data_IF_617003169625
#
_entry.id   IF_617003169625
#
_cell.length_a   1.000
_cell.length_b   1.000
_cell.length_c   1.000
_cell.angle_alpha   90.00
_cell.angle_beta   90.00
_cell.angle_gamma   90.00
#
_symmetry.space_group_name_H-M   'P 1'
#
loop_
_entity.id
_entity.type
_entity.pdbx_description
1 polymer ?
#
# COMPACT_ATOMS: atom_id res chain seq x y z
N UNK A 1 -6.01 -20.74 -13.66
CA UNK A 1 -7.67 -21.06 -14.24
C UNK A 1 -7.69 -19.32 -14.10
N UNK A 2 -8.14 -17.96 -15.01
CA UNK A 2 -8.69 -16.68 -14.91
C UNK A 2 -10.37 -17.15 -15.58
N UNK A 3 -11.05 -17.44 -14.70
CA UNK A 3 -12.27 -17.42 -15.08
C UNK A 3 -13.69 -16.68 -14.32
N UNK A 4 -13.00 -15.35 -13.42
CA UNK A 4 -13.44 -14.35 -12.86
C UNK A 4 -14.04 -13.24 -12.97
N UNK A 5 -13.54 -12.60 -14.41
CA UNK A 5 -13.43 -11.42 -14.48
C UNK A 5 -15.09 -11.09 -15.18
N UNK A 6 -15.62 -12.18 -16.35
CA UNK A 6 -16.84 -12.30 -17.34
C UNK A 6 -18.19 -11.81 -16.90
N UNK A 7 -18.68 -12.54 -15.78
CA UNK A 7 -20.06 -12.08 -15.23
C UNK A 7 -19.36 -10.92 -13.95
N UNK A 8 -18.77 -10.67 -13.59
CA UNK A 8 -18.08 -9.63 -12.77
C UNK A 8 -18.42 -8.24 -13.64
N UNK A 9 -17.91 -7.92 -15.01
CA UNK A 9 -17.90 -6.69 -15.81
C UNK A 9 -19.72 -7.05 -16.03
N UNK A 10 -20.66 -7.76 -16.96
CA UNK A 10 -21.98 -8.20 -16.65
C UNK A 10 -22.48 -7.01 -16.07
N UNK A 11 -22.99 -7.26 -15.17
CA UNK A 11 -23.74 -6.80 -14.33
C UNK A 11 -23.54 -4.93 -14.32
N UNK A 12 -22.25 -4.28 -14.65
CA UNK A 12 -22.17 -2.64 -14.76
C UNK A 12 -22.60 -2.50 -16.27
N UNK A 13 -22.23 -3.69 -17.45
CA UNK A 13 -22.29 -3.19 -18.88
C UNK A 13 -24.09 -2.91 -18.79
N UNK A 14 -24.93 -3.99 -18.01
CA UNK A 14 -26.36 -4.09 -18.61
C UNK A 14 -27.01 -2.77 -18.05
N UNK A 15 -26.92 -2.30 -16.83
CA UNK A 15 -27.36 -0.61 -16.78
C UNK A 15 -26.94 0.03 -17.68
N UNK A 16 -25.60 0.30 -18.55
CA UNK A 16 -25.26 1.15 -19.14
C UNK A 16 -25.37 1.61 -20.77
N UNK A 17 -25.58 -0.24 -21.42
CA UNK A 17 -26.62 -0.43 -22.41
C UNK A 17 -28.29 -0.04 -22.02
N UNK A 18 -28.47 -0.19 -21.18
CA UNK A 18 -30.29 0.16 -21.08
C UNK A 18 -30.31 1.66 -21.05
N UNK A 19 -29.15 2.44 -20.28
CA UNK A 19 -29.48 4.28 -20.14
C UNK A 19 -28.95 4.61 -21.54
N UNK A 20 -27.86 3.64 -21.70
CA UNK A 20 -27.60 4.28 -23.40
C UNK A 20 -29.34 3.98 -24.25
N UNK A 21 -29.65 2.82 -24.47
CA UNK A 21 -30.85 2.86 -25.42
C UNK A 21 -32.19 3.88 -25.00
N UNK A 22 -31.99 4.10 -23.28
CA UNK A 22 -32.92 5.12 -23.19
C UNK A 22 -32.64 6.68 -23.65
N UNK A 23 -31.60 7.20 -23.97
CA UNK A 23 -30.75 7.87 -24.24
C UNK A 23 -31.25 8.43 -25.28
N UNK A 24 -31.15 7.46 -25.94
CA UNK A 24 -31.45 6.96 -27.72
C UNK A 24 -32.43 7.40 -27.70
N UNK A 25 -34.02 6.15 -27.64
CA UNK A 25 -34.86 6.49 -27.15
C UNK A 25 -35.80 7.66 -27.06
N UNK A 26 -35.17 8.20 -25.93
CA UNK A 26 -35.73 9.45 -25.39
C UNK A 26 -35.55 10.62 -26.70
N UNK A 27 -34.61 10.68 -27.21
CA UNK A 27 -33.42 11.72 -28.08
C UNK A 27 -34.70 11.78 -29.57
N UNK A 28 -34.97 10.46 -30.19
CA UNK A 28 -36.21 10.11 -31.23
C UNK A 28 -37.75 10.51 -30.85
N UNK A 29 -37.83 9.74 -29.79
CA UNK A 29 -39.35 10.31 -29.39
C UNK A 29 -39.81 11.92 -28.61
N UNK A 30 -38.93 12.35 -28.42
CA UNK A 30 -38.79 14.03 -28.43
C UNK A 30 -38.77 14.52 -29.73
N UNK A 31 -37.73 14.51 -30.75
CA UNK A 31 -37.82 15.00 -32.18
C UNK A 31 -38.79 14.74 -32.58
N UNK A 32 -39.13 13.25 -32.44
CA UNK A 32 -40.97 13.68 -33.60
C UNK A 32 -41.56 14.13 -32.88
N UNK A 33 -41.69 14.37 -31.51
CA UNK A 33 -42.93 15.09 -30.71
C UNK A 33 -42.67 16.26 -30.59
N UNK A 34 -41.12 17.50 -31.14
CA UNK A 34 -41.09 18.35 -31.66
C UNK A 34 -41.64 19.00 -32.83
N UNK A 35 -41.43 17.81 -34.10
CA UNK A 35 -41.89 18.05 -35.14
C UNK A 35 -43.40 18.04 -35.53
N UNK A 36 -43.86 16.72 -34.66
CA UNK A 36 -45.49 16.82 -34.89
C UNK A 36 -45.99 17.84 -34.75
N UNK A 37 -45.67 18.64 -33.00
CA UNK A 37 -46.44 19.75 -32.35
C UNK A 37 -45.18 20.96 -32.35
N UNK A 38 -45.74 21.81 -32.96
CA UNK A 38 -44.28 22.85 -32.64
C UNK A 38 -44.67 23.31 -31.45
N UNK A 39 -45.64 23.36 -30.67
CA UNK A 39 -45.79 24.16 -29.34
C UNK A 39 -45.19 23.54 -28.14
N UNK A 40 -44.51 22.25 -28.81
CA UNK A 40 -43.94 21.54 -27.41
C UNK A 40 -43.04 21.87 -27.29
N UNK A 41 -42.12 23.01 -28.19
CA UNK A 41 -40.76 23.33 -28.22
C UNK A 41 -40.85 24.10 -27.18
N UNK A 42 -41.94 25.01 -27.17
CA UNK A 42 -42.12 26.03 -25.99
C UNK A 42 -42.16 25.62 -24.67
N UNK A 43 -42.72 24.61 -24.63
CA UNK A 43 -43.20 23.47 -23.28
C UNK A 43 -41.90 23.45 -23.06
N UNK A 44 -40.63 22.61 -24.00
CA UNK A 44 -39.78 22.03 -23.58
C UNK A 44 -38.61 23.21 -22.76
N UNK A 45 -38.92 24.40 -23.49
CA UNK A 45 -37.72 25.76 -23.41
C UNK A 45 -38.42 25.84 -21.66
N UNK A 46 -39.98 25.99 -21.52
CA UNK A 46 -40.17 26.28 -20.02
C UNK A 46 -39.78 25.45 -18.88
N UNK A 47 -39.99 24.01 -19.38
CA UNK A 47 -39.52 22.89 -18.26
C UNK A 47 -38.08 23.01 -18.10
N UNK A 48 -37.08 24.06 -19.04
CA UNK A 48 -35.41 24.09 -18.48
C UNK A 48 -35.13 24.42 -17.05
N UNK A 49 -36.09 25.70 -16.34
CA UNK A 49 -35.42 25.69 -15.43
C UNK A 49 -35.69 24.92 -14.09
N UNK A 50 -36.78 23.71 -14.37
CA UNK A 50 -36.98 22.71 -13.69
C UNK A 50 -35.73 21.51 -13.90
N UNK A 51 -35.29 21.33 -14.59
CA UNK A 51 -34.57 20.54 -14.98
C UNK A 51 -32.92 20.69 -14.95
N UNK A 52 -32.58 22.38 -15.26
CA UNK A 52 -31.35 22.98 -14.43
C UNK A 52 -31.54 22.70 -12.89
N UNK A 53 -32.19 22.98 -12.36
CA UNK A 53 -32.66 22.82 -10.59
C UNK A 53 -32.20 21.36 -10.24
N UNK A 54 -33.13 20.26 -10.76
CA UNK A 54 -32.44 19.16 -10.67
C UNK A 54 -31.01 18.69 -10.45
N UNK A 55 -30.53 19.43 -11.75
CA UNK A 55 -29.24 19.21 -11.95
C UNK A 55 -28.10 19.65 -11.26
N UNK A 56 -28.67 21.23 -10.86
CA UNK A 56 -27.81 21.31 -10.28
C UNK A 56 -27.66 21.43 -8.60
N UNK A 57 -28.72 20.71 -8.18
CA UNK A 57 -29.06 20.14 -6.44
C UNK A 57 -28.17 19.04 -6.99
N UNK A 58 -28.57 18.32 -7.89
CA UNK A 58 -27.78 16.76 -7.49
C UNK A 58 -25.96 17.28 -7.85
N UNK A 59 -25.93 18.06 -8.26
CA UNK A 59 -24.40 18.07 -8.90
C UNK A 59 -23.52 18.87 -7.40
N UNK A 60 -24.76 19.40 -6.80
CA UNK A 60 -24.05 20.91 -5.47
C UNK A 60 -23.63 18.68 -4.38
N UNK A 61 -24.57 18.48 -4.36
CA UNK A 61 -24.75 16.78 -3.68
C UNK A 61 -23.19 16.48 -4.08
N UNK A 62 -23.31 15.76 -4.86
CA UNK A 62 -21.94 14.89 -5.23
C UNK A 62 -20.75 15.48 -5.12
N UNK A 63 -21.04 17.28 -5.41
CA UNK A 63 -19.63 18.10 -5.30
C UNK A 63 -19.36 18.14 -3.71
N UNK A 64 -20.20 18.51 -2.68
CA UNK A 64 -19.94 18.26 -1.34
C UNK A 64 -19.15 16.92 -1.06
N UNK A 65 -19.87 15.74 -1.19
CA UNK A 65 -19.19 14.74 -0.94
C UNK A 65 -17.98 14.65 -1.64
N UNK A 66 -17.77 14.58 -3.08
CA UNK A 66 -15.94 14.41 -3.17
C UNK A 66 -15.13 15.84 -2.92
N UNK A 67 -15.87 16.79 -2.36
CA UNK A 67 -14.84 17.59 -2.04
C UNK A 67 -14.57 17.04 -0.37
N UNK A 68 -15.27 16.81 0.62
CA UNK A 68 -15.32 16.20 1.99
C UNK A 68 -14.73 14.68 1.42
N UNK A 69 -14.74 13.96 0.66
CA UNK A 69 -13.49 12.67 0.52
C UNK A 69 -12.59 12.91 0.45
N UNK A 70 -11.98 14.26 -0.65
CA UNK A 70 -10.83 14.58 -1.04
C UNK A 70 -10.03 15.32 0.16
N UNK A 71 -10.57 16.06 0.81
CA UNK A 71 -9.98 16.23 2.18
C UNK A 71 -9.69 14.99 3.30
N UNK A 72 -10.86 14.08 3.43
CA UNK A 72 -10.53 12.78 4.05
C UNK A 72 -9.42 12.01 3.61
N UNK A 73 -9.50 12.05 2.54
CA UNK A 73 -8.24 11.52 1.55
C UNK A 73 -6.73 11.95 2.09
N UNK A 74 -6.88 13.52 2.18
CA UNK A 74 -5.29 14.16 2.10
C UNK A 74 -5.05 13.87 3.82
N UNK A 75 -6.09 13.94 5.03
CA UNK A 75 -5.49 13.97 5.96
C UNK A 75 -5.04 12.73 6.45
N UNK A 76 -5.75 11.29 5.70
CA UNK A 76 -5.49 10.26 5.92
C UNK A 76 -3.96 9.77 5.52
N UNK A 77 -3.88 10.65 4.05
CA UNK A 77 -2.53 10.06 3.61
C UNK A 77 -1.46 11.08 4.09
N UNK A 78 -1.70 12.24 4.83
CA UNK A 78 -0.62 13.02 5.92
C UNK A 78 -0.51 12.17 7.33
N UNK A 79 -1.31 11.19 7.65
CA UNK A 79 -1.42 10.65 8.82
C UNK A 79 -0.68 9.43 8.32
N UNK A 80 -0.73 8.47 7.15
CA UNK A 80 0.01 7.38 6.83
C UNK A 80 1.74 7.73 6.66
N UNK A 81 1.70 9.00 6.19
CA UNK A 81 3.48 9.61 5.74
C UNK A 81 3.94 9.62 7.04
N UNK A 82 3.44 10.08 7.99
CA UNK A 82 3.94 10.50 9.82
C UNK A 82 3.91 8.92 10.41
N UNK A 83 2.79 8.08 10.22
CA UNK A 83 3.28 6.80 10.59
C UNK A 83 4.38 6.38 9.62
N UNK A 84 4.25 5.91 8.61
CA UNK A 84 5.48 5.78 7.50
C UNK A 84 6.57 5.71 8.43
N UNK A 85 7.14 7.09 8.27
CA UNK A 85 8.16 8.28 8.76
C UNK A 85 8.58 7.26 10.46
N UNK A 86 7.93 7.74 10.73
CA UNK A 86 8.06 7.20 12.89
C UNK A 86 8.57 5.52 12.56
N UNK A 87 7.98 4.26 11.87
CA UNK A 87 8.11 3.24 11.69
C UNK A 87 9.67 3.29 10.60
N UNK A 88 9.67 4.24 10.00
CA UNK A 88 10.93 3.54 9.42
C UNK A 88 11.94 4.35 10.29
N UNK A 89 12.22 5.24 10.88
CA UNK A 89 13.08 5.61 11.86
C UNK A 89 13.32 4.51 12.91
N UNK A 90 12.70 3.65 13.33
CA UNK A 90 12.68 2.77 14.52
C UNK A 90 13.43 1.85 13.19
N UNK A 91 13.03 1.55 12.06
CA UNK A 91 13.97 0.38 11.15
C UNK A 91 15.26 1.01 11.16
N UNK A 92 15.47 2.17 11.26
CA UNK A 92 16.76 2.88 11.16
C UNK A 92 18.10 2.51 12.32
N UNK A 93 17.05 3.06 13.70
CA UNK A 93 17.38 2.55 14.58
C UNK A 93 17.88 1.25 14.77
N UNK A 94 17.11 0.12 14.84
CA UNK A 94 17.15 -1.24 14.79
C UNK A 94 18.37 -2.15 13.83
N UNK A 95 18.79 -1.40 12.11
CA UNK A 95 19.74 -1.75 11.56
C UNK A 95 21.17 -0.71 12.07
N UNK A 96 21.09 0.18 13.06
CA UNK A 96 22.05 0.30 13.24
C UNK A 96 22.37 -0.38 14.40
N UNK A 97 21.44 -1.12 15.25
CA UNK A 97 21.94 -1.76 16.48
C UNK A 97 22.91 -3.26 15.48
N UNK A 98 21.90 -3.53 14.51
CA UNK A 98 22.29 -4.64 13.92
C UNK A 98 23.76 -4.71 13.28
N UNK A 99 23.85 -3.44 12.78
CA UNK A 99 25.24 -3.42 12.41
C UNK A 99 26.49 -3.15 13.22
N UNK A 100 25.85 -2.74 14.70
CA UNK A 100 27.21 -2.32 15.88
C UNK A 100 27.10 -4.07 16.21
N UNK A 101 26.15 -4.74 16.24
CA UNK A 101 26.17 -6.56 16.67
C UNK A 101 27.69 -7.23 15.53
N UNK A 102 27.24 -7.17 14.42
CA UNK A 102 28.00 -7.57 13.42
C UNK A 102 29.13 -7.53 13.58
N UNK A 103 29.61 -6.43 13.54
CA UNK A 103 30.90 -5.69 13.45
C UNK A 103 31.42 -5.72 15.16
N UNK A 104 30.90 -6.19 16.09
CA UNK A 104 31.32 -6.61 17.33
C UNK A 104 31.98 -7.98 17.52
N UNK A 105 33.15 -8.38 18.61
CA UNK A 105 33.57 -9.53 19.02
C UNK A 105 32.31 -10.80 19.18
N UNK A 106 31.53 -10.32 19.51
CA UNK A 106 30.42 -11.21 20.29
C UNK A 106 30.51 -12.80 19.24
N UNK A 107 30.88 -12.58 17.93
CA UNK A 107 30.88 -14.14 17.11
C UNK A 107 32.52 -15.36 18.02
N UNK A 108 32.29 -16.16 17.42
CA UNK A 108 33.40 -16.84 17.27
C UNK A 108 34.69 -16.25 16.28
N UNK A 109 35.98 -16.24 16.65
CA UNK A 109 36.54 -15.82 15.65
C UNK A 109 36.63 -16.65 14.24
N UNK A 110 36.60 -16.20 12.96
CA UNK A 110 36.34 -17.02 11.80
C UNK A 110 35.12 -16.77 11.33
N UNK A 111 34.23 -16.78 12.09
CA UNK A 111 32.51 -16.50 11.41
C UNK A 111 32.69 -15.59 10.19
N UNK A 112 32.99 -14.35 10.44
CA UNK A 112 33.05 -13.46 9.72
C UNK A 112 33.38 -13.79 8.47
N UNK A 113 35.17 -14.28 8.59
CA UNK A 113 35.62 -14.65 7.07
C UNK A 113 34.87 -15.85 6.78
N UNK A 114 34.82 -16.94 6.92
CA UNK A 114 34.02 -18.09 6.52
C UNK A 114 33.14 -17.30 6.11
N UNK A 115 32.17 -16.94 6.04
CA UNK A 115 30.89 -16.39 6.01
C UNK A 115 31.04 -15.32 4.32
N UNK A 116 31.74 -13.88 5.26
CA UNK A 116 32.13 -12.58 4.06
C UNK A 116 33.12 -13.09 3.18
N UNK A 117 34.36 -13.64 2.75
CA UNK A 117 35.18 -14.43 2.30
C UNK A 117 34.96 -15.40 1.65
N UNK A 118 35.03 -16.50 2.11
CA UNK A 118 34.55 -18.15 1.69
C UNK A 118 33.46 -18.50 1.03
N UNK A 119 32.27 -17.85 1.94
CA UNK A 119 31.10 -17.69 0.57
C UNK A 119 30.66 -16.40 0.14
N UNK A 120 31.96 -15.92 0.00
CA UNK A 120 31.11 -14.57 -0.85
C UNK A 120 29.97 -14.29 -1.48
N UNK A 121 29.32 -13.57 -1.64
CA UNK A 121 27.80 -13.58 -2.15
C UNK A 121 26.64 -14.20 -1.77
N UNK A 122 26.99 -14.90 -0.86
CA UNK A 122 25.78 -15.35 0.17
C UNK A 122 24.89 -14.70 0.71
N UNK A 123 23.67 -14.68 0.52
CA UNK A 123 22.81 -14.19 0.86
C UNK A 123 22.01 -14.79 1.59
N UNK A 124 21.32 -14.34 2.73
CA UNK A 124 19.89 -14.95 3.31
C UNK A 124 18.76 -15.66 2.75
N UNK A 125 18.14 -14.68 2.17
CA UNK A 125 17.08 -15.10 1.17
C UNK A 125 17.82 -16.48 0.52
N UNK A 126 18.73 -16.45 -0.28
CA UNK A 126 18.95 -17.30 -1.30
C UNK A 126 19.16 -18.73 -0.05
N UNK A 127 19.82 -18.45 0.97
CA UNK A 127 19.45 -20.03 1.96
C UNK A 127 18.08 -20.51 1.90
N UNK A 128 17.40 -19.34 2.73
CA UNK A 128 16.00 -19.47 3.16
C UNK A 128 15.12 -20.49 1.93
N UNK A 129 15.13 -19.86 0.37
CA UNK A 129 14.79 -20.08 -0.88
C UNK A 129 15.42 -21.24 -1.11
N UNK A 130 16.50 -22.14 -0.75
CA UNK A 130 17.13 -22.89 -1.47
C UNK A 130 16.60 -24.11 -2.47
N UNK A 131 14.81 -24.40 -1.51
CA UNK A 131 14.04 -25.87 -2.54
C UNK A 131 14.27 -24.80 -3.32
N UNK A 132 14.38 -23.86 -4.31
CA UNK A 132 14.18 -23.81 -4.93
C UNK A 132 15.01 -23.54 -6.40
N UNK A 133 15.62 -24.20 -5.81
CA UNK A 133 17.14 -24.58 -6.82
C UNK A 133 17.76 -23.71 -7.50
N UNK A 134 18.01 -22.22 -6.80
CA UNK A 134 18.29 -21.25 -7.49
C UNK A 134 19.62 -20.58 -7.54
N UNK A 135 20.68 -21.20 -6.38
CA UNK A 135 21.54 -20.88 -6.00
C UNK A 135 22.11 -22.46 -5.70
N UNK A 136 23.47 -22.35 -6.51
CA UNK A 136 24.34 -23.45 -6.09
C UNK A 136 25.38 -23.64 -4.94
N UNK A 137 24.89 -22.27 -4.64
CA UNK A 137 26.39 -21.47 -3.22
C UNK A 137 25.63 -21.84 -1.87
N UNK A 138 24.05 -21.88 -1.84
CA UNK A 138 23.55 -21.68 -0.96
C UNK A 138 23.11 -23.28 -0.76
N UNK A 139 23.16 -24.14 -1.92
CA UNK A 139 23.20 -25.37 -1.00
C UNK A 139 24.23 -26.01 -0.84
N UNK A 140 25.42 -25.67 -1.22
CA UNK A 140 26.80 -25.70 -1.20
C UNK A 140 27.43 -25.59 0.31
N UNK A 141 26.74 -24.46 1.07
CA UNK A 141 26.99 -24.18 2.17
C UNK A 141 25.83 -24.63 3.36
N UNK A 142 24.84 -25.17 3.04
CA UNK A 142 23.90 -26.24 3.31
C UNK A 142 24.35 -27.65 3.57
N UNK A 143 25.51 -27.76 3.02
CA UNK A 143 25.60 -29.45 2.84
C UNK A 143 27.10 -29.38 3.59
N UNK A 144 28.15 -28.18 3.70
CA UNK A 144 28.87 -28.04 4.77
C UNK A 144 28.58 -28.21 5.96
N UNK A 145 29.83 -28.75 6.76
CA UNK A 145 29.63 -29.08 8.47
C UNK A 145 29.45 -27.47 9.22
N UNK A 146 28.39 -27.40 9.81
CA UNK A 146 28.37 -26.16 10.12
C UNK A 146 29.29 -25.99 11.41
N UNK A 147 30.16 -25.32 11.18
CA UNK A 147 31.28 -25.11 12.28
C UNK A 147 31.49 -23.88 13.59
N UNK A 148 30.43 -23.24 13.42
CA UNK A 148 30.61 -22.21 14.08
C UNK A 148 28.81 -22.20 14.73
N UNK A 149 28.89 -23.88 14.92
CA UNK A 149 27.44 -23.74 15.50
C UNK A 149 26.13 -23.36 15.53
N UNK A 150 25.93 -23.13 14.36
CA UNK A 150 24.43 -22.55 13.63
C UNK A 150 24.29 -21.26 13.66
N UNK A 151 25.44 -20.24 14.43
CA UNK A 151 25.12 -18.88 14.26
C UNK A 151 25.54 -18.35 13.14
N UNK A 152 26.28 -18.91 11.47
CA UNK A 152 26.26 -18.50 10.38
C UNK A 152 24.70 -17.98 9.79
N UNK A 153 23.41 -18.79 10.20
CA UNK A 153 22.31 -18.23 9.81
C UNK A 153 21.93 -17.39 10.76
N UNK A 154 22.01 -16.79 11.94
CA UNK A 154 21.65 -15.85 12.56
C UNK A 154 23.06 -14.36 12.00
N UNK A 155 24.29 -14.89 11.40
CA UNK A 155 24.68 -13.90 10.63
C UNK A 155 24.42 -13.21 9.47
N UNK A 156 23.98 -14.36 8.43
CA UNK A 156 23.56 -14.02 7.40
C UNK A 156 21.66 -13.34 7.66
N UNK A 157 20.95 -13.53 8.57
CA UNK A 157 19.82 -12.85 8.98
C UNK A 157 20.50 -11.24 9.12
N UNK A 158 21.16 -10.78 10.03
CA UNK A 158 21.55 -9.97 10.40
C UNK A 158 21.70 -9.18 9.04
N UNK A 159 23.13 -9.64 8.58
CA UNK A 159 23.66 -8.99 6.98
C UNK A 159 22.36 -8.52 6.27
N UNK A 160 21.43 -9.99 5.95
CA UNK A 160 20.40 -9.50 5.10
C UNK A 160 19.55 -8.39 5.63
N UNK A 161 19.53 -8.10 7.02
CA UNK A 161 18.89 -6.39 7.32
C UNK A 161 19.73 -5.04 6.95
N UNK A 162 20.91 -5.58 6.65
CA UNK A 162 21.67 -4.28 6.53
C UNK A 162 21.35 -3.94 4.82
N UNK A 163 20.58 -4.70 4.05
CA UNK A 163 20.82 -4.66 2.46
C UNK A 163 19.73 -4.01 1.97
N UNK A 164 19.34 -3.25 1.35
CA UNK A 164 18.18 -2.24 0.62
C UNK A 164 17.36 -3.05 -0.50
N UNK A 165 18.25 -3.95 -1.22
CA UNK A 165 17.76 -4.85 -2.11
C UNK A 165 17.81 -6.45 -1.94
N UNK A 166 17.06 -7.26 -2.17
CA UNK A 166 17.14 -8.85 -2.31
C UNK A 166 18.30 -9.04 -3.00
N UNK A 167 19.06 -8.42 -3.97
CA UNK A 167 20.30 -8.77 -4.84
C UNK A 167 20.93 -8.25 -4.29
N UNK A 168 21.07 -7.44 -3.28
CA UNK A 168 22.95 -6.97 -2.35
C UNK A 168 23.45 -8.84 -2.05
N UNK A 169 24.47 -8.67 -2.55
CA UNK A 169 25.58 -9.99 -1.82
C UNK A 169 26.56 -9.73 -1.06
N UNK A 170 26.55 -8.44 -0.88
CA UNK A 170 27.73 -7.69 0.26
C UNK A 170 27.29 -6.45 0.75
N UNK A 171 27.40 -6.72 1.94
CA UNK A 171 26.90 -5.25 2.99
C UNK A 171 27.62 -4.07 2.22
N UNK A 172 26.91 -3.09 2.10
CA UNK A 172 27.80 -1.90 1.84
C UNK A 172 28.27 -1.21 2.82
N UNK A 173 29.63 -0.45 2.21
CA UNK A 173 30.71 0.61 3.06
C UNK A 173 29.84 1.28 3.76
N UNK A 174 28.60 1.98 3.51
CA UNK A 174 27.76 3.22 4.02
C UNK A 174 26.64 2.89 4.05
N UNK A 175 26.32 2.18 4.91
CA UNK A 175 24.59 1.74 5.31
C UNK A 175 23.37 2.31 4.98
N UNK A 176 22.83 2.56 3.48
CA UNK A 176 21.88 3.39 3.39
C UNK A 176 20.63 3.18 4.56
N UNK A 177 20.28 4.54 4.67
CA UNK A 177 18.79 4.51 5.44
C UNK A 177 17.96 5.63 4.52
N UNK A 178 17.34 5.07 3.62
CA UNK A 178 16.48 5.87 2.76
C UNK A 178 14.91 6.15 3.48
N UNK A 179 14.57 7.48 3.38
CA UNK A 179 13.74 7.93 3.24
C UNK A 179 12.03 6.91 3.58
N UNK A 180 12.38 6.21 2.48
CA UNK A 180 11.55 5.05 2.42
C UNK A 180 11.73 3.80 1.69
N UNK A 181 12.07 2.63 2.38
CA UNK A 181 12.63 1.16 1.99
C UNK A 181 11.98 0.67 0.67
N UNK A 182 12.92 0.15 -0.52
CA UNK A 182 12.19 -0.34 -1.26
C UNK A 182 11.50 -1.63 -0.73
N UNK A 183 10.02 -1.93 -1.18
CA UNK A 183 9.22 -2.77 -1.38
C UNK A 183 9.26 -4.62 -1.17
N UNK A 184 10.33 -4.52 -1.67
CA UNK A 184 10.75 -6.08 -2.27
C UNK A 184 11.61 -6.35 -1.35
N UNK A 185 12.38 -5.26 -1.07
CA UNK A 185 13.28 -5.75 0.35
C UNK A 185 12.27 -6.00 1.82
N UNK A 186 11.63 -5.16 2.15
CA UNK A 186 10.63 -5.39 3.26
C UNK A 186 9.29 -6.97 3.11
N UNK A 187 9.51 -6.94 1.92
CA UNK A 187 8.56 -8.20 1.61
C UNK A 187 9.50 -9.59 1.79
N UNK A 188 10.48 -9.18 1.62
CA UNK A 188 11.61 -10.25 2.28
C UNK A 188 11.56 -10.77 3.48
N UNK A 189 12.33 -9.63 4.29
CA UNK A 189 12.00 -9.45 5.62
C UNK A 189 10.65 -9.84 6.14
N UNK A 190 9.69 -9.71 5.99
CA UNK A 190 8.31 -10.29 6.20
C UNK A 190 8.51 -11.79 6.30
N UNK A 191 8.58 -12.13 4.78
CA UNK A 191 8.48 -13.91 4.72
C UNK A 191 9.15 -14.57 4.99
N UNK A 192 10.45 -13.86 5.43
CA UNK A 192 11.34 -14.90 6.02
C UNK A 192 11.65 -14.53 7.08
N UNK A 193 11.07 -13.64 8.07
CA UNK A 193 10.98 -13.19 9.41
C UNK A 193 12.23 -12.80 9.54
N UNK A 194 12.92 -12.11 8.74
CA UNK A 194 14.41 -11.81 9.27
C UNK A 194 13.84 -10.61 10.36
N UNK A 195 14.57 -10.65 11.55
CA UNK A 195 15.02 -10.30 12.84
C UNK A 195 14.56 -11.34 14.41
N UNK A 196 13.70 -12.57 13.71
CA UNK A 196 13.77 -13.67 14.62
C UNK A 196 14.47 -14.14 15.18
N UNK A 197 15.99 -14.35 14.22
CA UNK A 197 17.24 -14.94 15.17
C UNK A 197 17.81 -14.54 16.27
N UNK A 198 17.10 -12.90 16.33
CA UNK A 198 17.57 -12.41 17.76
C UNK A 198 17.04 -13.17 18.71
N UNK A 199 15.54 -13.21 18.52
CA UNK A 199 14.51 -13.81 19.62
C UNK A 199 15.01 -15.56 19.73
N UNK A 200 15.47 -16.58 18.28
CA UNK A 200 15.69 -17.31 18.83
C UNK A 200 16.85 -17.76 19.26
N UNK A 201 17.84 -17.27 18.99
CA UNK A 201 19.23 -17.61 19.80
C UNK A 201 20.20 -17.22 21.10
N UNK A 202 18.63 -15.74 21.49
CA UNK A 202 18.65 -15.24 22.50
C UNK A 202 17.75 -15.60 23.86
N UNK A 203 16.96 -16.09 23.08
CA UNK A 203 15.82 -16.26 24.03
C UNK A 203 15.71 -17.39 24.03
N UNK A 204 15.28 -18.65 22.52
CA UNK A 204 14.63 -19.59 23.18
C UNK A 204 15.86 -20.64 23.50
N UNK A 205 17.00 -20.61 22.58
CA UNK A 205 17.91 -21.60 22.31
C UNK A 205 19.56 -20.90 23.06
N UNK A 206 19.51 -19.92 24.16
CA UNK A 206 20.59 -19.17 24.19
C UNK A 206 21.62 -20.09 25.27
N UNK A 207 20.77 -20.76 25.68
CA UNK A 207 22.36 -21.98 26.99
C UNK A 207 22.62 -23.04 25.95
N UNK A 208 21.91 -23.05 24.29
CA UNK A 208 23.30 -24.27 23.64
C UNK A 208 23.92 -23.28 23.29
N UNK A 209 24.15 -21.52 22.46
CA UNK A 209 24.58 -21.20 21.55
C UNK A 209 25.86 -20.15 22.61
N UNK A 210 25.42 -19.95 23.77
CA UNK A 210 26.47 -18.85 24.42
C UNK A 210 27.70 -19.17 24.99
N UNK A 211 28.52 -20.51 24.23
CA UNK A 211 29.30 -20.68 23.93
C UNK A 211 30.24 -20.08 22.55
N UNK A 212 28.93 -19.57 21.49
CA UNK A 212 29.34 -19.35 20.33
C UNK A 212 28.26 -18.31 20.15
N UNK A 213 28.19 -17.24 20.75
CA UNK A 213 27.46 -15.62 20.98
C UNK A 213 27.78 -15.16 22.65
N UNK A 214 28.80 -14.62 22.49
CA UNK A 214 28.81 -13.83 23.92
C UNK A 214 29.05 -12.45 24.04
N UNK A 215 27.92 -11.74 23.84
CA UNK A 215 27.37 -10.19 23.96
C UNK A 215 28.15 -9.78 24.73
N UNK A 216 29.14 -10.55 25.79
CA UNK A 216 29.44 -9.16 27.03
C UNK A 216 31.03 -8.86 26.00
N UNK A 217 31.55 -9.62 24.54
CA UNK A 217 32.52 -9.35 24.00
C UNK A 217 32.10 -8.16 23.62
N UNK A 218 31.02 -7.89 23.56
CA UNK A 218 30.25 -6.32 23.35
C UNK A 218 31.28 -4.93 23.95
N UNK A 219 31.98 -4.19 22.94
CA UNK A 219 32.68 -3.07 23.49
C UNK A 219 31.81 -2.04 24.37
N UNK A 220 31.92 -1.94 25.64
CA UNK A 220 30.60 -1.23 26.61
C UNK A 220 29.99 -0.19 25.93
N UNK A 221 30.48 0.82 25.54
CA UNK A 221 30.91 1.81 24.52
C UNK A 221 29.68 1.77 23.56
N UNK A 222 30.02 0.25 22.76
CA UNK A 222 28.64 0.02 22.32
C UNK A 222 27.62 -0.52 22.79
N UNK A 223 27.58 -1.00 23.88
CA UNK A 223 26.38 -1.49 24.39
C UNK A 223 25.53 -0.30 25.33
N UNK A 224 26.11 0.52 25.64
CA UNK A 224 25.75 1.93 25.98
C UNK A 224 24.69 2.36 24.40
N UNK A 225 25.19 2.38 23.27
CA UNK A 225 24.72 3.03 22.43
C UNK A 225 23.37 2.18 21.94
N UNK A 226 23.83 0.51 21.72
CA UNK A 226 22.61 -0.10 21.46
C UNK A 226 21.43 0.16 22.42
N UNK A 227 21.15 0.44 23.78
CA UNK A 227 20.16 0.56 24.47
C UNK A 227 19.91 2.07 24.09
N UNK A 228 20.88 3.00 23.86
CA UNK A 228 20.50 4.10 23.79
C UNK A 228 19.62 4.37 22.13
N UNK A 229 19.62 3.48 21.62
CA UNK A 229 19.14 3.35 19.85
C UNK A 229 18.22 2.11 20.34
N UNK A 230 18.37 1.55 21.61
CA UNK A 230 16.48 0.46 21.79
C UNK A 230 15.32 1.78 22.24
N UNK A 231 16.27 2.60 23.21
CA UNK A 231 14.93 3.15 23.93
C UNK A 231 14.24 4.55 22.63
N UNK A 232 15.21 4.90 21.62
CA UNK A 232 14.63 5.78 20.50
C UNK A 232 13.67 4.85 19.51
N UNK A 233 13.40 3.22 19.87
CA UNK A 233 13.28 2.51 18.43
C UNK A 233 11.62 2.53 19.98
N UNK A 234 11.47 2.07 21.23
CA UNK A 234 10.18 2.53 21.62
C UNK A 234 10.70 2.31 22.94
N UNK A 235 10.50 3.86 23.76
CA UNK A 235 11.09 4.05 25.64
C UNK A 235 10.24 2.71 26.39
N UNK A 236 8.83 3.27 26.33
CA UNK A 236 7.97 2.45 27.26
C UNK A 236 8.52 0.83 26.84
N UNK A 237 9.04 0.15 25.73
CA UNK A 237 9.00 -1.14 25.74
C UNK A 237 10.69 -1.15 26.24
N UNK A 238 11.63 -0.25 26.05
CA UNK A 238 13.13 -1.04 26.74
C UNK A 238 13.69 -0.28 27.54
N UNK A 239 12.83 0.60 28.29
CA UNK A 239 13.44 1.80 29.47
C UNK A 239 13.81 0.79 30.27
N UNK A 240 13.71 0.05 31.01
CA UNK A 240 13.86 -1.22 32.36
C UNK A 240 14.63 -2.06 31.88
N UNK A 241 15.30 -2.28 30.32
CA UNK A 241 16.02 -3.61 30.01
C UNK A 241 17.47 -3.11 30.28
N UNK A 242 18.14 -4.17 30.55
CA UNK A 242 19.66 -4.16 30.77
C UNK A 242 20.20 -5.19 29.37
N UNK A 243 21.55 -4.44 29.03
CA UNK A 243 22.31 -5.14 27.99
C UNK A 243 22.72 -6.89 27.98
N UNK A 244 21.30 -7.66 27.97
CA UNK A 244 21.72 -8.84 28.42
C UNK A 244 20.86 -10.22 26.96
N UNK A 245 20.84 -11.29 26.98
CA UNK A 245 20.30 -12.16 26.25
C UNK A 245 18.71 -11.87 26.33
N UNK A 246 18.10 -11.57 27.53
CA UNK A 246 16.34 -11.21 27.74
C UNK A 246 16.17 -9.81 27.17
N UNK A 247 17.21 -8.91 26.70
CA UNK A 247 17.06 -7.71 26.02
C UNK A 247 17.08 -7.92 24.42
N UNK A 248 17.64 -8.49 23.58
CA UNK A 248 18.20 -9.24 22.32
C UNK A 248 17.07 -10.22 22.10
N UNK A 249 16.75 -10.70 23.20
CA UNK A 249 15.53 -11.27 22.77
C UNK A 249 14.05 -10.52 22.44
N UNK A 250 14.00 -9.72 23.20
CA UNK A 250 12.89 -8.97 23.14
C UNK A 250 13.26 -8.00 22.26
N UNK A 251 14.49 -7.55 21.64
CA UNK A 251 14.53 -6.80 20.56
C UNK A 251 13.92 -7.55 19.07
N UNK A 252 14.57 -8.25 19.31
CA UNK A 252 14.22 -9.88 18.13
C UNK A 252 12.63 -9.76 17.71
N UNK A 253 11.91 -9.90 18.89
CA UNK A 253 10.84 -10.26 18.97
C UNK A 253 9.90 -9.06 18.63
N UNK A 254 9.85 -7.74 19.12
CA UNK A 254 9.38 -6.64 18.54
C UNK A 254 10.13 -6.23 17.37
N UNK A 255 11.51 -6.12 16.51
CA UNK A 255 11.41 -6.14 15.37
C UNK A 255 10.40 -6.98 14.47
N UNK A 256 10.03 -8.10 14.25
CA UNK A 256 9.52 -9.29 13.79
C UNK A 256 8.08 -9.02 13.95
N UNK A 257 7.74 -8.73 15.14
CA UNK A 257 6.15 -8.51 15.78
C UNK A 257 5.65 -6.92 15.06
N UNK A 258 6.16 -6.14 15.47
CA UNK A 258 5.68 -4.70 15.19
C UNK A 258 6.41 -3.82 13.96
N UNK A 259 7.42 -3.38 14.18
CA UNK A 259 7.99 -2.86 13.13
C UNK A 259 8.11 -3.47 11.87
N UNK A 260 8.44 -4.46 11.29
CA UNK A 260 8.61 -5.11 10.34
C UNK A 260 7.24 -5.08 9.30
N UNK A 261 6.20 -5.45 10.22
CA UNK A 261 5.00 -5.63 9.79
C UNK A 261 3.97 -4.65 9.47
N UNK A 262 4.61 -3.47 10.60
CA UNK A 262 3.52 -2.00 10.28
C UNK A 262 4.77 -1.18 9.08
N UNK A 263 6.01 -1.50 8.90
CA UNK A 263 6.50 -1.01 7.94
C UNK A 263 5.84 -1.55 6.60
N UNK A 264 5.69 -2.58 6.00
CA UNK A 264 4.96 -3.38 5.31
C UNK A 264 3.84 -2.74 5.11
N UNK A 265 3.21 -2.66 6.27
CA UNK A 265 1.42 -2.25 5.82
C UNK A 265 1.70 -0.66 5.78
N UNK A 266 2.18 0.18 6.19
CA UNK A 266 2.12 1.54 5.99
C UNK A 266 2.73 1.97 4.37
N UNK A 267 3.26 1.14 3.58
CA UNK A 267 3.97 1.70 2.79
C UNK A 267 3.06 0.88 1.36
N UNK A 268 2.44 -0.06 1.86
CA UNK A 268 1.14 -0.65 0.91
C UNK A 268 0.13 0.11 1.31
N UNK A 269 -0.23 0.81 1.88
CA UNK A 269 -1.50 1.92 2.63
C UNK A 269 -0.77 3.05 1.54
N UNK A 270 0.39 3.75 1.82
CA UNK A 270 0.66 4.70 1.27
C UNK A 270 0.95 4.82 -0.29
N UNK A 271 0.86 3.63 -0.55
CA UNK A 271 0.77 3.60 -2.38
C UNK A 271 -0.45 3.37 -2.97
N UNK A 272 -1.56 3.44 -2.21
CA UNK A 272 -2.89 3.04 -2.44
C UNK A 272 -3.45 4.27 -3.45
N UNK A 273 -3.45 4.22 -4.74
CA UNK A 273 -4.04 5.40 -5.87
C UNK A 273 -6.06 5.84 -5.02
N UNK A 274 -6.30 6.78 -6.07
CA UNK A 274 -7.79 7.50 -5.39
C UNK A 274 -8.60 6.21 -5.66
N UNK A 275 -9.67 6.00 -4.68
CA UNK A 275 -10.74 4.77 -5.16
C UNK A 275 -11.35 5.10 -6.36
N UNK A 276 -11.94 3.76 -6.94
CA UNK A 276 -12.08 3.36 -8.25
C UNK A 276 -13.83 4.80 -8.29
N UNK A 277 -14.02 4.78 -6.94
CA UNK A 277 -15.99 5.12 -6.93
C UNK A 277 -15.61 6.77 -6.50
N UNK A 278 -14.89 7.35 -6.54
CA UNK A 278 -14.38 9.06 -6.23
C UNK A 278 -14.19 8.89 -7.81
N UNK A 279 -13.42 8.45 -8.46
CA UNK A 279 -13.47 8.60 -10.07
C UNK A 279 -14.51 8.70 -10.68
N UNK A 280 -15.49 7.43 -10.56
CA UNK A 280 -16.60 7.85 -10.91
C UNK A 280 -17.71 8.91 -10.97
N UNK A 281 -17.74 9.01 -9.63
CA UNK A 281 -18.96 10.23 -8.94
C UNK A 281 -17.95 11.46 -9.36
N UNK A 282 -16.94 11.63 -9.68
CA UNK A 282 -16.43 12.47 -10.60
C UNK A 282 -17.09 12.63 -12.05
N UNK A 283 -16.91 11.95 -12.65
CA UNK A 283 -17.55 11.53 -14.41
C UNK A 283 -18.69 11.76 -14.11
N UNK A 284 -19.45 11.38 -13.08
CA UNK A 284 -20.78 11.70 -12.88
C UNK A 284 -20.82 12.97 -12.71
N UNK A 285 -20.86 13.82 -11.62
CA UNK A 285 -20.60 15.17 -12.00
C UNK A 285 -20.29 15.78 -12.65
N UNK A 286 -19.21 15.81 -13.41
CA UNK A 286 -18.67 16.96 -14.82
C UNK A 286 -19.66 16.20 -15.85
N UNK A 287 -20.37 15.54 -16.18
CA UNK A 287 -21.82 15.51 -17.03
C UNK A 287 -23.22 15.78 -16.90
N UNK A 288 -23.20 15.73 -15.18
CA UNK A 288 -24.62 16.39 -14.92
C UNK A 288 -24.28 18.13 -15.11
N UNK A 289 -23.04 18.59 -14.59
CA UNK A 289 -22.67 20.07 -15.17
C UNK A 289 -23.23 20.29 -16.32
N UNK A 290 -21.92 19.68 -17.31
CA UNK A 290 -22.23 20.05 -18.65
C UNK A 290 -23.69 19.71 -19.40
N UNK A 291 -24.15 18.54 -19.34
CA UNK A 291 -25.53 18.54 -19.82
C UNK A 291 -26.63 19.08 -19.12
N UNK A 292 -26.24 19.63 -17.99
CA UNK A 292 -27.71 19.31 -17.28
C UNK A 292 -27.94 20.88 -16.62
N UNK A 293 -26.86 21.20 -16.76
CA UNK A 293 -26.26 22.74 -16.24
C UNK A 293 -26.25 23.85 -17.68
N UNK A 294 -25.03 23.41 -17.86
CA UNK A 294 -24.31 24.37 -18.80
C UNK A 294 -24.87 24.60 -20.27
N UNK A 295 -25.03 23.22 -20.64
CA UNK A 295 -25.91 23.34 -21.88
C UNK A 295 -27.75 23.83 -21.95
N UNK A 296 -28.12 23.35 -20.86
CA UNK A 296 -29.62 24.37 -20.88
C UNK A 296 -29.47 25.97 -21.04
N UNK A 297 -28.54 26.19 -20.17
CA UNK A 297 -28.16 27.62 -19.78
C UNK A 297 -27.77 27.95 -21.32
N UNK A 298 -26.71 27.44 -21.80
CA UNK A 298 -26.15 28.12 -23.24
C UNK A 298 -27.65 28.11 -23.97
N UNK A 299 -28.38 27.05 -23.73
CA UNK A 299 -29.71 27.05 -25.29
C UNK A 299 -30.37 28.18 -24.61
N UNK A 300 -30.45 28.69 -23.19
CA UNK A 300 -31.76 29.80 -23.04
C UNK A 300 -30.25 31.18 -23.45
N UNK A 301 -29.96 31.19 -22.99
CA UNK A 301 -29.19 32.53 -23.41
C UNK A 301 -28.39 32.89 -24.65
N UNK A 302 -28.34 31.88 -25.28
CA UNK A 302 -27.79 32.34 -27.08
C UNK A 302 -28.62 31.84 -27.83
N UNK A 303 -30.05 31.72 -27.66
CA UNK A 303 -31.05 30.95 -28.31
C UNK A 303 -30.81 30.03 -29.45
N UNK A 304 -30.16 28.84 -28.91
CA UNK A 304 -29.64 27.52 -29.53
C UNK A 304 -30.85 26.86 -29.70
N UNK A 305 -30.70 25.93 -30.83
CA UNK A 305 -31.22 24.68 -31.35
C UNK A 305 -32.06 24.05 -30.38
N UNK A 306 -33.24 23.95 -30.48
CA UNK A 306 -34.26 23.02 -29.06
C UNK A 306 -33.40 21.85 -29.34
N UNK A 307 -33.44 20.74 -30.43
CA UNK A 307 -32.73 19.39 -30.36
C UNK A 307 -31.07 19.74 -29.53
N UNK A 308 -30.24 20.92 -28.83
CA UNK A 308 -29.95 20.73 -27.96
C UNK A 308 -30.24 20.85 -26.72
N UNK A 309 -31.73 20.96 -26.08
CA UNK A 309 -32.22 20.89 -24.86
C UNK A 309 -32.54 19.23 -25.02
N UNK A 310 -32.90 18.73 -26.20
CA UNK A 310 -33.37 17.25 -26.34
C UNK A 310 -32.12 16.44 -25.51
N UNK A 311 -31.15 16.92 -26.88
CA UNK A 311 -29.74 16.14 -26.32
C UNK A 311 -29.50 16.02 -24.54
N UNK A 312 -29.87 17.61 -24.32
CA UNK A 312 -29.35 17.76 -22.53
C UNK A 312 -30.28 16.51 -21.89
N UNK A 313 -31.66 16.52 -22.23
CA UNK A 313 -32.56 15.91 -21.50
C UNK A 313 -32.64 14.54 -21.55
N UNK A 314 -32.31 13.84 -22.48
CA UNK A 314 -32.06 12.32 -22.95
C UNK A 314 -30.89 11.66 -21.76
N UNK A 315 -29.83 12.96 -22.34
CA UNK A 315 -28.12 12.32 -21.30
C UNK A 315 -28.88 12.65 -19.89
N UNK A 316 -29.26 13.70 -19.00
CA UNK A 316 -29.54 13.70 -18.00
C UNK A 316 -30.16 12.81 -17.38
N UNK A 317 -31.79 12.29 -17.95
CA UNK A 317 -32.66 11.45 -17.40
C UNK A 317 -32.09 10.04 -17.86
N UNK A 318 -31.17 9.62 -18.39
CA UNK A 318 -30.53 8.18 -18.73
C UNK A 318 -29.44 8.28 -17.68
N UNK A 319 -28.63 9.24 -17.63
CA UNK A 319 -27.57 9.66 -16.46
C UNK A 319 -28.42 9.26 -14.80
N UNK A 320 -29.30 9.80 -14.46
CA UNK A 320 -30.01 9.77 -12.99
C UNK A 320 -30.59 8.01 -13.40
N UNK A 321 -30.88 7.75 -14.65
CA UNK A 321 -31.46 6.02 -14.50
C UNK A 321 -29.77 4.73 -14.48
N UNK A 322 -29.17 5.60 -15.36
CA UNK A 322 -28.10 4.73 -14.49
C UNK A 322 -27.09 4.58 -13.43
N UNK A 323 -27.43 5.76 -12.71
CA UNK A 323 -27.24 6.21 -11.17
C UNK A 323 -27.87 5.24 -10.15
N UNK A 324 -29.22 5.24 -10.47
CA UNK A 324 -30.30 4.35 -9.56
C UNK A 324 -29.79 2.87 -9.79
N UNK A 325 -29.66 2.51 -10.94
CA UNK A 325 -30.05 0.99 -11.40
C UNK A 325 -28.17 0.22 -10.61
N UNK A 326 -27.16 1.24 -10.73
CA UNK A 326 -26.11 0.65 -10.68
C UNK A 326 -25.77 0.77 -9.11
N UNK A 327 -26.09 1.61 -8.09
CA UNK A 327 -25.91 2.18 -6.75
C UNK A 327 -25.75 1.41 -6.14
N UNK A 328 -27.07 0.31 -6.16
CA UNK A 328 -26.88 -0.57 -5.04
C UNK A 328 -26.16 -1.77 -5.04
N UNK A 329 -25.41 -2.23 -6.82
CA UNK A 329 -23.87 -2.74 -7.00
C UNK A 329 -22.85 -2.07 -6.40
N UNK A 330 -22.54 -1.42 -6.54
CA UNK A 330 -21.22 -0.03 -5.81
C UNK A 330 -21.37 -0.08 -4.52
N UNK A 331 -22.60 0.04 -4.17
CA UNK A 331 -22.56 -0.35 -1.90
C UNK A 331 -22.01 -1.30 -1.58
N UNK A 332 -22.76 -2.56 -2.56
CA UNK A 332 -22.22 -3.97 -2.87
C UNK A 332 -20.81 -4.31 -2.54
N UNK A 333 -19.89 -3.90 -3.58
CA UNK A 333 -18.80 -3.81 -4.29
C UNK A 333 -17.94 -3.79 -3.12
N UNK A 334 -18.47 -1.81 -2.49
CA UNK A 334 -17.48 -1.46 -1.98
C UNK A 334 -17.67 -2.26 0.03
N UNK A 335 -18.69 -2.37 0.19
CA UNK A 335 -18.42 -3.07 1.41
C UNK A 335 -18.11 -4.41 1.83
N UNK A 336 -17.88 -5.25 0.19
CA UNK A 336 -17.52 -6.35 0.51
C UNK A 336 -16.19 -6.24 0.05
N UNK A 337 -15.12 -5.44 -0.53
CA UNK A 337 -14.06 -5.26 -0.77
C UNK A 337 -12.89 -4.35 0.50
#
# INVERSE_FOLDING_TARGET
MRKKSFFKDLYAVIPLVFSGLLCIALIFFLQQKVSSAPEFAQKLTDFSTIFISISGFLSAIIMVYLAYTAVSLKTTKDIIVDKLSKVTQQMHNFRSIIEILLRSKMWLPGLREYIDDEFEGLNFFEVKEFYKGKSKLAIEFLQEHHNYQDTENLYLEMKSLLMTSPKDKKIPEAIGYPKVYPQDIVQKWLEHKCGSGLWYYFGYKYGVFKEALDYNAVFERHQEKVMTLANAIDSAHFEDSSFNEVFFSKLGEYMTKEVVPKLFQFQEKSTRNIPGIIRYLYIIFLLLVICGLLLPLAVLLFSLPVIALIGSYAFVISTIFFIATTFYQFLFREVNS
#
